data_IF_222487420836
#
_entry.id   IF_222487420836
#
_cell.length_a   1.000
_cell.length_b   1.000
_cell.length_c   1.000
_cell.angle_alpha   90.00
_cell.angle_beta   90.00
_cell.angle_gamma   90.00
#
_symmetry.space_group_name_H-M   'P 1'
#
loop_
_entity.id
_entity.type
_entity.pdbx_description
1 polymer ?
#
# COMPACT_ATOMS: atom_id res chain seq x y z
N UNK A 1 64.59 -57.03 29.55
CA UNK A 1 63.06 -57.79 29.71
C UNK A 1 62.18 -56.74 28.93
N UNK A 2 61.44 -56.50 29.08
CA UNK A 2 60.31 -57.27 27.57
C UNK A 2 59.45 -56.50 26.89
N UNK A 3 58.56 -56.33 26.33
CA UNK A 3 57.94 -56.19 24.85
C UNK A 3 56.34 -55.56 25.61
N UNK A 4 56.13 -54.02 24.53
CA UNK A 4 54.45 -54.28 23.95
C UNK A 4 54.29 -52.53 23.39
N UNK A 5 54.31 -52.60 22.45
CA UNK A 5 53.39 -52.88 21.25
C UNK A 5 52.76 -51.02 21.50
N UNK A 6 52.31 -51.16 19.92
CA UNK A 6 51.88 -50.39 19.22
C UNK A 6 51.11 -48.39 19.28
N UNK A 7 51.64 -48.67 18.16
CA UNK A 7 51.13 -47.04 17.65
C UNK A 7 49.37 -47.26 17.28
N UNK A 8 48.74 -46.36 17.02
CA UNK A 8 47.60 -45.68 16.42
C UNK A 8 47.30 -44.70 16.74
N UNK A 9 47.85 -43.46 15.91
CA UNK A 9 47.46 -42.51 15.43
C UNK A 9 46.55 -42.46 14.88
N UNK A 10 45.08 -42.03 15.33
CA UNK A 10 44.02 -41.85 14.47
C UNK A 10 43.49 -40.39 14.21
N UNK A 11 43.58 -39.98 12.82
CA UNK A 11 43.24 -38.75 12.53
C UNK A 11 42.08 -38.05 12.61
N UNK A 12 43.00 -37.05 13.16
CA UNK A 12 41.90 -35.52 13.11
C UNK A 12 40.84 -35.20 11.85
N UNK A 13 39.90 -34.25 12.41
CA UNK A 13 39.05 -33.76 10.96
C UNK A 13 38.77 -34.34 9.75
N UNK A 14 37.27 -33.97 10.23
CA UNK A 14 36.34 -34.56 9.15
C UNK A 14 34.70 -33.60 9.74
N UNK A 15 34.61 -32.72 10.40
CA UNK A 15 33.38 -32.12 11.06
C UNK A 15 32.86 -31.58 9.53
N UNK A 16 31.70 -31.81 9.01
CA UNK A 16 31.30 -31.90 7.52
C UNK A 16 29.87 -31.23 7.82
N UNK A 17 30.03 -29.95 8.41
CA UNK A 17 28.86 -29.06 8.73
C UNK A 17 28.65 -28.26 7.18
N UNK A 18 27.29 -29.10 7.02
CA UNK A 18 26.80 -28.47 5.60
C UNK A 18 25.96 -27.78 6.07
N UNK A 19 26.66 -26.16 6.43
CA UNK A 19 26.25 -24.69 6.18
C UNK A 19 24.90 -24.77 5.07
N UNK A 20 23.68 -25.21 5.24
CA UNK A 20 22.90 -25.20 4.40
C UNK A 20 22.40 -23.16 4.30
N UNK A 21 23.10 -22.63 3.55
CA UNK A 21 22.83 -21.29 3.36
C UNK A 21 21.52 -21.50 2.47
N UNK A 22 20.41 -21.31 3.29
CA UNK A 22 19.61 -20.73 3.04
C UNK A 22 19.52 -19.14 2.96
N UNK A 23 19.98 -19.21 1.91
CA UNK A 23 19.95 -17.07 1.21
C UNK A 23 18.53 -17.01 1.00
N UNK A 24 17.91 -16.59 2.04
CA UNK A 24 16.48 -16.24 1.96
C UNK A 24 17.07 -14.51 1.53
N UNK A 25 16.80 -14.54 0.41
CA UNK A 25 16.87 -13.20 -0.11
C UNK A 25 15.09 -12.22 0.04
N UNK A 26 14.75 -11.92 0.95
CA UNK A 26 13.31 -11.65 1.00
C UNK A 26 13.45 -10.30 -0.28
N UNK A 27 12.75 -11.11 -1.17
CA UNK A 27 12.42 -10.19 -2.07
C UNK A 27 11.20 -9.05 -1.10
N UNK A 28 11.82 -8.02 -0.98
CA UNK A 28 10.75 -7.22 -0.17
C UNK A 28 9.44 -6.96 -1.45
N UNK A 29 8.71 -7.13 -1.03
CA UNK A 29 7.75 -6.93 -1.89
C UNK A 29 7.14 -5.29 -1.81
N UNK A 30 7.39 -5.04 -3.19
CA UNK A 30 7.02 -3.07 -3.27
C UNK A 30 5.77 -3.14 -2.99
N UNK A 31 6.06 -2.99 -1.37
CA UNK A 31 4.68 -2.51 -0.70
C UNK A 31 4.42 -1.53 -0.88
N UNK A 32 3.48 -1.38 -1.51
CA UNK A 32 2.29 -0.18 -1.82
C UNK A 32 1.43 0.07 -0.26
N UNK A 33 2.10 1.28 0.01
CA UNK A 33 1.29 2.00 1.16
C UNK A 33 0.78 3.41 0.69
N UNK A 34 -0.78 3.67 1.26
CA UNK A 34 -1.45 4.96 1.29
C UNK A 34 -1.97 5.21 2.59
N UNK A 35 -1.30 6.52 3.12
CA UNK A 35 -1.20 7.49 4.03
C UNK A 35 -2.18 8.26 4.33
N UNK A 36 -3.29 8.93 4.71
CA UNK A 36 -4.31 9.13 4.65
C UNK A 36 -4.39 10.45 5.85
N UNK A 37 -5.05 11.63 5.60
CA UNK A 37 -4.90 12.58 6.38
C UNK A 37 -6.04 13.44 6.11
N UNK A 38 -6.47 14.57 6.94
CA UNK A 38 -6.92 15.82 6.67
C UNK A 38 -6.39 17.26 7.34
N UNK A 39 -6.57 18.18 6.35
CA UNK A 39 -6.93 18.94 6.45
C UNK A 39 -7.38 20.19 7.46
N UNK A 40 -7.07 21.15 8.34
CA UNK A 40 -8.19 21.79 8.76
C UNK A 40 -8.91 22.71 8.06
N UNK A 41 -8.56 23.02 6.92
CA UNK A 41 -8.92 23.86 6.12
C UNK A 41 -10.15 22.61 5.02
N UNK A 42 -10.01 21.62 5.56
CA UNK A 42 -11.14 20.64 5.25
C UNK A 42 -10.78 19.96 3.82
N UNK A 43 -9.60 19.95 3.04
CA UNK A 43 -9.42 19.26 2.24
C UNK A 43 -8.45 17.88 3.19
N UNK A 44 -9.22 16.25 2.37
CA UNK A 44 -8.92 15.12 2.55
C UNK A 44 -7.60 15.37 1.68
N UNK A 45 -6.43 14.46 2.48
CA UNK A 45 -5.17 13.89 1.43
C UNK A 45 -4.74 12.28 1.45
N UNK A 46 -4.13 11.82 0.26
CA UNK A 46 -3.41 10.77 0.46
C UNK A 46 -2.10 10.81 -0.13
N UNK A 47 -1.45 10.22 0.67
CA UNK A 47 -0.03 10.58 0.35
C UNK A 47 0.54 8.82 0.23
N UNK A 48 1.08 8.42 -1.48
CA UNK A 48 1.04 6.84 -1.75
C UNK A 48 2.94 7.18 -1.30
N UNK A 49 3.06 5.64 -0.96
CA UNK A 49 4.27 5.58 -0.52
C UNK A 49 4.46 4.19 -1.33
N UNK A 50 5.31 4.64 -2.78
CA UNK A 50 6.07 2.86 -3.60
C UNK A 50 7.01 2.58 -3.81
N UNK A 51 8.06 1.81 -3.50
CA UNK A 51 9.23 1.31 -3.87
C UNK A 51 10.22 1.96 -2.95
N UNK A 52 9.78 2.07 -1.46
CA UNK A 52 10.26 2.49 -0.33
C UNK A 52 10.15 4.24 -0.44
N UNK A 53 9.82 4.93 -1.29
CA UNK A 53 9.59 6.17 -0.97
C UNK A 53 8.38 7.05 -1.49
N UNK A 54 7.87 7.73 -0.49
CA UNK A 54 6.86 8.37 -0.99
C UNK A 54 7.02 9.83 -2.58
N UNK A 55 6.13 9.61 -3.23
CA UNK A 55 5.97 9.97 -4.56
C UNK A 55 5.03 10.61 -5.40
N UNK A 56 3.29 10.72 -4.47
CA UNK A 56 3.05 11.88 -4.42
C UNK A 56 1.39 11.71 -3.46
N UNK A 57 1.15 12.67 -3.20
CA UNK A 57 0.15 13.08 -2.69
C UNK A 57 -0.85 13.77 -3.67
N UNK A 58 -2.05 12.82 -3.55
CA UNK A 58 -3.39 13.26 -3.96
C UNK A 58 -4.54 14.10 -2.71
N UNK A 59 -5.21 15.12 -3.19
CA UNK A 59 -6.15 16.07 -2.62
C UNK A 59 -7.71 15.87 -3.00
N UNK A 60 -8.32 15.86 -2.24
CA UNK A 60 -9.75 15.85 -1.85
C UNK A 60 -10.52 16.89 -1.45
N UNK A 61 -11.37 17.79 -2.05
CA UNK A 61 -12.75 18.84 -1.07
C UNK A 61 -14.01 18.66 -2.24
N UNK A 62 -15.08 18.50 -1.45
CA UNK A 62 -16.39 18.38 -1.51
C UNK A 62 -16.07 19.51 -2.93
N UNK A 63 -17.17 19.53 -4.31
CA UNK A 63 -16.99 20.77 -5.01
C UNK A 63 -15.75 21.10 -5.64
N UNK A 64 -14.61 20.63 -5.35
CA UNK A 64 -13.04 20.94 -5.89
C UNK A 64 -12.66 19.50 -6.81
N UNK A 65 -12.10 19.67 -8.16
CA UNK A 65 -11.29 19.17 -8.45
C UNK A 65 -10.47 18.52 -7.72
N UNK A 66 -10.10 16.60 -7.91
CA UNK A 66 -9.13 16.49 -7.26
C UNK A 66 -7.40 17.26 -7.75
N UNK A 67 -6.90 17.41 -6.91
CA UNK A 67 -5.39 17.88 -7.42
C UNK A 67 -4.09 16.91 -6.88
N UNK A 68 -3.15 17.12 -7.18
CA UNK A 68 -1.72 16.50 -7.43
C UNK A 68 -0.67 17.18 -6.64
N UNK A 69 0.17 17.01 -5.65
CA UNK A 69 1.62 17.28 -5.30
C UNK A 69 2.57 15.81 -6.07
N UNK A 70 3.17 16.22 -6.67
CA UNK A 70 4.27 15.41 -6.99
C UNK A 70 5.21 15.68 -5.88
N UNK A 71 5.90 14.22 -5.13
CA UNK A 71 6.76 14.68 -3.95
C UNK A 71 8.17 14.65 -4.80
N UNK A 72 9.16 14.69 -4.31
CA UNK A 72 10.55 14.39 -4.67
C UNK A 72 11.40 14.76 -3.25
N UNK A 73 12.22 13.15 -2.78
CA UNK A 73 13.05 13.50 -1.78
C UNK A 73 13.79 14.41 -1.78
N UNK A 74 13.95 15.52 -0.69
CA UNK A 74 14.67 16.63 0.05
C UNK A 74 16.03 16.45 0.53
N UNK A 75 15.88 15.83 2.30
CA UNK A 75 16.17 15.56 2.74
C UNK A 75 16.08 14.45 3.80
N UNK A 76 17.00 14.45 5.48
CA UNK A 76 16.61 13.72 6.50
C UNK A 76 17.10 14.68 7.24
N UNK A 77 16.18 14.90 8.31
CA UNK A 77 16.05 15.51 9.30
C UNK A 77 17.29 15.03 10.34
N UNK A 78 17.66 15.66 11.60
CA UNK A 78 18.35 15.29 12.61
C UNK A 78 17.66 13.66 13.51
N UNK A 79 16.66 13.39 13.40
CA UNK A 79 15.53 12.73 13.94
C UNK A 79 15.70 11.78 12.68
N UNK A 80 16.36 11.49 11.58
CA UNK A 80 16.63 10.21 10.70
C UNK A 80 15.17 10.29 9.99
N UNK A 81 14.28 11.47 9.66
CA UNK A 81 12.86 11.55 9.28
C UNK A 81 13.32 11.79 7.75
N UNK A 82 12.58 11.06 6.77
CA UNK A 82 12.77 11.48 5.54
C UNK A 82 11.98 13.02 5.22
N UNK A 83 12.51 13.62 4.43
CA UNK A 83 11.72 15.07 4.17
C UNK A 83 11.32 14.84 2.56
N UNK A 84 10.31 14.90 2.18
CA UNK A 84 9.78 15.11 0.64
C UNK A 84 9.12 16.68 0.28
N UNK A 85 9.53 16.95 -0.72
CA UNK A 85 8.58 18.19 -1.25
C UNK A 85 8.26 17.89 -2.41
N UNK A 86 7.08 19.07 -2.69
CA UNK A 86 6.22 19.28 -3.83
C UNK A 86 5.53 20.56 -3.81
N UNK A 87 4.30 20.70 -5.03
CA UNK A 87 3.67 21.83 -4.75
C UNK A 87 2.57 21.59 -4.93
N UNK A 88 1.53 22.38 -4.61
CA UNK A 88 0.10 22.12 -5.22
C UNK A 88 -0.84 23.61 -5.81
N UNK A 89 -1.50 23.42 -6.65
CA UNK A 89 -1.90 24.21 -7.49
C UNK A 89 -1.11 25.12 -8.33
N UNK A 90 0.06 24.67 -9.15
CA UNK A 90 1.55 24.65 -9.00
C UNK A 90 2.36 25.75 -8.14
N UNK A 91 2.08 26.76 -7.30
CA UNK A 91 3.28 27.07 -6.67
C UNK A 91 3.22 27.06 -5.02
N UNK A 92 1.81 26.29 -4.37
CA UNK A 92 1.48 26.45 -3.17
C UNK A 92 2.93 25.35 -2.34
N UNK A 93 3.46 25.58 -1.81
CA UNK A 93 4.74 24.58 -0.91
C UNK A 93 4.02 23.29 -0.44
N UNK A 94 4.76 21.75 -0.61
CA UNK A 94 3.97 21.12 -0.01
C UNK A 94 5.40 20.51 0.72
N UNK A 95 5.27 19.85 2.04
CA UNK A 95 6.23 19.34 3.01
C UNK A 95 5.31 18.45 3.42
N UNK A 96 5.80 16.83 2.98
CA UNK A 96 5.66 15.54 3.86
C UNK A 96 6.77 15.19 4.54
N UNK A 97 6.64 14.81 5.97
CA UNK A 97 8.06 14.06 6.79
C UNK A 97 7.35 12.73 7.08
N UNK A 98 8.02 11.80 6.45
CA UNK A 98 8.13 10.49 7.36
C UNK A 98 7.68 10.06 9.09
N UNK A 99 7.92 10.02 9.79
CA UNK A 99 7.92 9.96 11.01
C UNK A 99 8.33 8.72 11.45
N UNK A 100 8.31 7.39 10.48
CA UNK A 100 8.52 6.10 10.79
C UNK A 100 10.21 6.24 10.78
N UNK A 101 10.91 7.27 10.15
CA UNK A 101 12.23 7.17 10.02
C UNK A 101 12.69 6.22 8.96
N UNK A 102 12.33 6.25 7.57
CA UNK A 102 12.32 5.30 6.56
C UNK A 102 11.52 3.88 6.71
N UNK A 103 11.05 3.58 7.37
CA UNK A 103 10.40 2.34 7.58
C UNK A 103 9.07 2.12 8.08
N UNK A 104 8.81 2.74 6.62
CA UNK A 104 7.49 2.91 6.37
C UNK A 104 6.45 1.37 6.47
N UNK A 105 5.52 1.43 7.41
CA UNK A 105 4.40 -0.26 7.42
C UNK A 105 3.45 0.51 7.91
N UNK A 106 2.20 -0.29 7.47
CA UNK A 106 0.69 -0.07 7.85
C UNK A 106 0.88 0.23 9.60
N UNK A 107 0.16 1.49 9.96
CA UNK A 107 -0.08 2.30 10.57
C UNK A 107 1.23 3.14 10.88
N UNK A 108 2.04 3.01 10.11
CA UNK A 108 2.91 4.59 10.04
C UNK A 108 2.46 6.06 10.20
N UNK A 109 3.07 6.70 10.96
CA UNK A 109 2.46 8.18 10.73
C UNK A 109 3.67 8.90 9.90
N UNK A 110 2.57 10.25 8.91
CA UNK A 110 3.42 10.81 8.51
C UNK A 110 2.66 12.57 8.82
N UNK A 111 3.57 13.73 8.33
CA UNK A 111 3.17 14.78 8.68
C UNK A 111 3.22 15.73 7.14
N UNK A 112 2.08 15.93 7.13
CA UNK A 112 2.04 16.66 5.58
C UNK A 112 1.73 17.95 5.81
N UNK A 113 2.51 18.99 5.81
CA UNK A 113 2.65 20.73 5.62
C UNK A 113 2.49 21.38 4.15
N UNK A 114 0.89 22.25 4.41
CA UNK A 114 1.37 23.09 3.36
C UNK A 114 0.98 24.65 3.51
N UNK A 115 1.97 25.21 2.92
CA UNK A 115 2.16 26.86 3.27
C UNK A 115 0.45 27.38 3.28
N UNK A 116 0.66 28.60 3.95
CA UNK A 116 -0.60 28.92 4.52
C UNK A 116 -1.97 28.12 4.99
N UNK A 117 -1.89 26.62 5.14
CA UNK A 117 -2.80 25.94 5.42
C UNK A 117 -2.22 25.22 6.84
N UNK A 118 -0.95 25.54 7.17
CA UNK A 118 -0.73 24.58 8.54
C UNK A 118 -0.13 22.87 7.96
N UNK A 119 -0.06 22.12 9.31
CA UNK A 119 0.43 20.71 9.64
C UNK A 119 -0.90 20.25 9.57
N UNK A 120 -0.59 18.59 9.01
CA UNK A 120 -1.65 17.72 9.75
C UNK A 120 -1.44 16.33 9.41
N UNK A 121 -1.71 15.45 10.74
CA UNK A 121 -0.76 14.18 10.71
C UNK A 121 -1.48 13.46 9.96
N UNK A 122 -1.03 12.07 9.42
CA UNK A 122 -1.82 11.01 8.52
C UNK A 122 -1.28 9.59 8.40
N UNK A 123 -1.96 9.04 8.78
CA UNK A 123 -1.46 7.10 8.94
C UNK A 123 -1.74 6.32 8.17
N UNK A 124 -0.57 5.30 7.66
CA UNK A 124 -0.31 4.63 6.74
C UNK A 124 -1.43 3.39 6.79
N UNK A 125 -1.74 2.34 5.22
CA UNK A 125 -2.61 1.52 5.34
C UNK A 125 -1.91 0.83 4.13
N UNK A 126 -2.94 -0.08 4.01
CA UNK A 126 -2.46 -0.97 2.79
C UNK A 126 -3.25 -0.98 1.49
N UNK A 127 -4.38 -0.24 2.26
CA UNK A 127 -5.40 0.43 0.74
C UNK A 127 -5.44 2.22 1.17
N UNK A 128 -5.85 2.84 0.04
CA UNK A 128 -6.33 3.93 0.31
C UNK A 128 -8.22 3.65 0.49
N UNK A 129 -8.24 3.18 2.04
CA UNK A 129 -9.38 3.98 2.78
C UNK A 129 -8.88 5.11 3.22
N UNK A 130 -10.11 6.45 3.20
CA UNK A 130 -9.43 7.39 3.78
C UNK A 130 -9.68 7.64 5.09
N UNK A 131 -9.25 8.69 5.42
CA UNK A 131 -9.58 8.99 7.20
C UNK A 131 -10.93 9.52 7.18
N UNK A 132 -11.48 8.82 7.80
CA UNK A 132 -12.89 9.25 8.05
C UNK A 132 -14.34 9.04 7.79
N UNK A 133 -15.31 8.90 8.51
CA UNK A 133 -16.77 8.12 7.84
C UNK A 133 -16.90 9.53 7.25
N UNK A 134 -17.52 9.45 6.20
CA UNK A 134 -17.97 10.58 5.03
C UNK A 134 -18.74 9.99 4.02
N UNK A 135 -20.38 9.65 4.54
CA UNK A 135 -21.57 9.86 3.84
C UNK A 135 -21.07 10.60 2.50
N UNK A 136 -21.02 9.44 1.49
CA UNK A 136 -21.02 9.83 -0.17
C UNK A 136 -20.08 9.65 -0.84
N UNK A 137 -19.65 8.77 -1.92
CA UNK A 137 -20.63 9.00 -2.24
C UNK A 137 -21.03 7.08 -3.30
N UNK A 138 -21.82 6.45 -2.71
CA UNK A 138 -21.70 5.29 -3.32
C UNK A 138 -22.74 5.58 -4.82
N UNK A 139 -21.57 4.88 -5.81
CA UNK A 139 -22.48 4.86 -6.82
C UNK A 139 -21.61 5.36 -8.95
N UNK A 140 -20.57 5.89 -8.26
CA UNK A 140 -19.72 5.58 -9.83
C UNK A 140 -19.01 4.37 -9.76
N UNK A 141 -18.72 3.85 -11.25
CA UNK A 141 -17.80 3.03 -10.90
C UNK A 141 -16.47 3.62 -11.09
N UNK A 142 -16.17 4.92 -11.60
CA UNK A 142 -14.67 5.41 -11.41
C UNK A 142 -14.20 5.33 -9.94
N UNK A 143 -14.84 5.82 -8.67
CA UNK A 143 -14.42 5.71 -7.48
C UNK A 143 -14.67 4.16 -7.49
N UNK A 144 -15.19 3.46 -7.58
CA UNK A 144 -14.92 1.77 -7.06
C UNK A 144 -13.78 1.49 -7.65
N UNK A 145 -13.38 1.96 -9.09
CA UNK A 145 -11.88 1.30 -9.50
C UNK A 145 -10.84 2.13 -8.84
N UNK A 146 -11.33 3.48 -8.46
CA UNK A 146 -9.90 3.80 -7.52
C UNK A 146 -9.64 3.08 -6.08
N UNK A 147 -11.06 2.98 -5.55
CA UNK A 147 -10.99 2.24 -4.38
C UNK A 147 -10.11 0.89 -4.52
N UNK A 148 -10.47 0.03 -6.08
CA UNK A 148 -9.70 -1.32 -5.86
C UNK A 148 -8.78 -1.48 -6.34
N UNK A 149 -8.26 -0.92 -7.50
CA UNK A 149 -7.04 -0.81 -8.39
C UNK A 149 -5.66 -1.58 -7.35
N UNK A 150 -5.00 -2.36 -7.86
CA UNK A 150 -3.84 -3.19 -7.22
C UNK A 150 -4.22 -3.49 -5.54
N UNK A 151 -4.91 -3.67 -5.34
CA UNK A 151 -5.66 -4.64 -3.94
C UNK A 151 -5.96 -6.06 -4.36
N UNK A 152 -5.12 -6.66 -3.35
CA UNK A 152 -5.15 -8.16 -3.46
C UNK A 152 -6.55 -8.76 -3.82
N UNK A 153 -6.84 -10.04 -3.97
CA UNK A 153 -8.22 -10.13 -4.14
C UNK A 153 -9.04 -10.96 -2.95
N UNK A 154 -8.32 -11.25 -2.04
CA UNK A 154 -9.10 -11.23 -0.31
C UNK A 154 -9.56 -9.65 -0.12
N UNK A 155 -8.61 -8.98 -0.01
CA UNK A 155 -8.81 -7.58 0.85
C UNK A 155 -10.32 -6.99 -0.36
N UNK A 156 -10.10 -7.10 -1.51
CA UNK A 156 -11.18 -6.31 -2.66
C UNK A 156 -12.33 -7.08 -2.38
N UNK A 157 -12.42 -8.43 -2.06
CA UNK A 157 -13.44 -9.27 -1.62
C UNK A 157 -13.60 -8.67 -0.45
N UNK A 158 -13.13 -8.44 0.44
CA UNK A 158 -13.86 -8.19 1.71
C UNK A 158 -14.23 -6.16 1.83
N UNK A 159 -13.42 -5.64 1.07
CA UNK A 159 -14.16 -3.91 0.91
C UNK A 159 -15.02 -4.17 0.34
N UNK A 160 -15.45 -5.28 -0.80
CA UNK A 160 -17.07 -5.50 -1.75
C UNK A 160 -17.93 -5.51 -0.07
N UNK A 161 -17.73 -6.47 0.47
CA UNK A 161 -18.68 -7.03 1.25
C UNK A 161 -19.06 -5.54 2.10
N UNK A 162 -18.17 -4.94 2.59
CA UNK A 162 -17.93 -3.61 3.70
C UNK A 162 -18.91 -3.02 3.11
N UNK A 163 -18.91 -2.79 2.07
CA UNK A 163 -19.38 -1.51 1.40
C UNK A 163 -20.85 -1.68 0.51
N UNK A 164 -22.10 -2.98 0.96
CA UNK A 164 -22.92 -3.76 0.65
C UNK A 164 -22.82 -4.20 -0.54
N UNK A 165 -21.76 -4.90 -1.57
CA UNK A 165 -22.09 -5.61 -2.34
C UNK A 165 -21.90 -6.96 -2.19
N UNK A 166 -22.61 -7.66 -2.74
CA UNK A 166 -23.03 -9.02 -2.87
C UNK A 166 -22.51 -9.64 -4.38
N UNK A 167 -21.33 -11.27 -4.00
CA UNK A 167 -21.12 -12.27 -4.75
C UNK A 167 -22.21 -12.66 -5.79
N UNK A 168 -22.20 -12.49 -6.87
CA UNK A 168 -22.88 -13.20 -7.49
C UNK A 168 -22.64 -14.22 -8.19
N UNK A 169 -21.52 -14.14 -8.87
CA UNK A 169 -21.16 -15.62 -9.85
C UNK A 169 -19.63 -15.17 -10.12
N UNK A 170 -18.59 -15.99 -10.59
CA UNK A 170 -17.44 -16.20 -11.31
C UNK A 170 -17.31 -16.15 -12.60
N UNK A 171 -17.61 -15.03 -13.53
CA UNK A 171 -17.63 -15.03 -15.28
C UNK A 171 -16.24 -16.05 -15.67
N UNK A 172 -15.07 -15.62 -15.18
CA UNK A 172 -13.97 -16.07 -16.12
C UNK A 172 -13.15 -16.68 -14.41
N UNK A 173 -12.19 -18.13 -14.80
CA UNK A 173 -11.56 -18.21 -13.86
C UNK A 173 -10.37 -19.35 -14.83
N UNK A 174 -9.20 -18.89 -14.26
CA UNK A 174 -7.87 -19.41 -15.07
C UNK A 174 -6.88 -19.51 -13.66
N UNK A 175 -5.59 -19.87 -14.17
CA UNK A 175 -4.64 -19.93 -13.09
C UNK A 175 -4.41 -18.50 -12.77
N UNK A 176 -4.44 -17.82 -13.83
CA UNK A 176 -3.95 -16.31 -13.45
C UNK A 176 -4.81 -15.00 -13.96
N UNK A 177 -6.30 -15.13 -13.81
CA UNK A 177 -6.70 -14.84 -14.23
C UNK A 177 -8.77 -15.17 -13.60
N UNK A 178 -8.84 -13.80 -12.81
CA UNK A 178 -10.68 -14.30 -12.22
C UNK A 178 -11.73 -13.07 -12.57
N UNK A 179 -12.27 -13.15 -12.97
CA UNK A 179 -13.85 -12.11 -12.98
C UNK A 179 -14.56 -12.64 -12.67
N UNK A 180 -14.77 -11.96 -11.48
CA UNK A 180 -16.11 -11.95 -10.38
C UNK A 180 -17.22 -10.95 -10.73
N UNK A 181 -18.60 -11.17 -10.65
CA UNK A 181 -19.49 -10.47 -10.86
C UNK A 181 -20.20 -9.98 -9.06
N UNK A 182 -20.03 -8.83 -8.90
CA UNK A 182 -20.91 -8.46 -7.44
C UNK A 182 -21.96 -7.61 -8.02
N UNK A 183 -23.23 -7.52 -6.88
CA UNK A 183 -24.00 -6.82 -7.14
C UNK A 183 -24.59 -6.03 -5.59
N UNK A 184 -24.90 -4.65 -5.81
CA UNK A 184 -25.25 -3.69 -4.80
C UNK A 184 -26.68 -3.31 -5.22
N UNK A 185 -27.76 -3.68 -4.04
CA UNK A 185 -28.97 -3.64 -3.86
C UNK A 185 -29.50 -2.43 -3.66
N UNK A 186 -28.38 -1.34 -3.13
CA UNK A 186 -28.60 0.00 -2.71
C UNK A 186 -29.33 0.79 -3.92
N UNK A 187 -28.38 0.64 -4.87
CA UNK A 187 -28.20 1.63 -6.49
C UNK A 187 -28.30 0.57 -7.60
N UNK A 188 -29.08 -0.69 -7.00
CA UNK A 188 -28.49 -1.70 -8.04
C UNK A 188 -27.24 -1.52 -9.34
N UNK A 189 -26.81 -1.65 -8.62
CA UNK A 189 -25.39 -1.40 -9.59
C UNK A 189 -24.56 -2.98 -9.50
N UNK A 190 -24.38 -3.16 -10.69
CA UNK A 190 -23.77 -4.52 -10.59
C UNK A 190 -22.38 -4.02 -11.68
N UNK A 191 -21.82 -4.58 -11.41
CA UNK A 191 -19.56 -4.47 -11.50
C UNK A 191 -18.83 -5.66 -11.76
N UNK A 192 -18.15 -5.99 -12.76
CA UNK A 192 -17.39 -7.03 -12.54
C UNK A 192 -15.79 -6.39 -12.46
N UNK A 193 -15.35 -7.35 -11.24
CA UNK A 193 -14.72 -7.15 -10.94
C UNK A 193 -13.16 -7.99 -11.31
N UNK A 194 -12.24 -7.47 -12.00
CA UNK A 194 -11.07 -8.24 -12.94
C UNK A 194 -9.91 -8.65 -11.98
N UNK A 195 -9.65 -10.06 -11.86
CA UNK A 195 -8.17 -10.35 -11.03
C UNK A 195 -7.07 -10.54 -11.71
N UNK A 196 -6.14 -10.29 -11.51
CA UNK A 196 -5.02 -10.87 -12.73
C UNK A 196 -4.01 -11.16 -11.79
N UNK A 197 -3.00 -12.44 -11.34
CA UNK A 197 -2.05 -12.53 -10.25
C UNK A 197 -2.68 -12.30 -9.09
N UNK A 198 -3.84 -12.75 -8.64
CA UNK A 198 -4.56 -11.96 -7.10
C UNK A 198 -4.78 -11.15 -7.12
N UNK A 199 -4.84 -9.82 -7.83
CA UNK A 199 -4.70 -8.66 -7.84
C UNK A 199 -5.81 -8.28 -8.56
N UNK A 200 -6.28 -6.88 -8.13
CA UNK A 200 -7.73 -6.10 -8.72
C UNK A 200 -6.44 -5.12 -9.90
N UNK A 201 -7.18 -5.85 -10.81
CA UNK A 201 -6.30 -5.16 -12.64
C UNK A 201 -7.79 -4.41 -13.06
N UNK A 202 -8.47 -4.20 -12.83
CA UNK A 202 -10.07 -3.39 -13.31
C UNK A 202 -11.26 -3.76 -12.55
N UNK A 203 -11.85 -2.67 -12.75
CA UNK A 203 -13.64 -2.75 -12.16
C UNK A 203 -14.08 -1.97 -13.33
N UNK A 204 -15.21 -2.77 -13.95
CA UNK A 204 -16.16 -2.44 -15.08
C UNK A 204 -17.83 -2.82 -14.42
N UNK A 205 -18.22 -1.71 -15.22
CA UNK A 205 -19.91 -1.33 -14.91
C UNK A 205 -20.60 -2.34 -16.02
N UNK A 206 -21.46 -3.21 -15.39
CA UNK A 206 -22.09 -3.75 -16.25
C UNK A 206 -23.71 -3.45 -15.93
N UNK A 207 -24.43 -2.97 -17.66
CA UNK A 207 -25.20 -1.69 -17.76
C UNK A 207 -26.40 -2.99 -17.55
#
# INVERSE_FOLDING_TARGET
MTWLRRSIVTGFAGLSFLMTDAIFSPVQATQQLFCTGRMTNGWAYTAEFLDGRFTQIRWERSGQPPQVSQLTFASTNALGQPIYRGSLMAAVAVTLVDLSAGDVRPSSEISVGVEEWGWSRGTCGLSSTGPGGGTGSSGSVAALRQDLLGVDATRAREWLRQNDFFFTQTIEQTTTRVVEQWHRDTDRAIVQVIFNNSVVSDVVQMR
#
